data_IF_616424408257
#
_entry.id   IF_616424408257
#
_cell.length_a   1.000
_cell.length_b   1.000
_cell.length_c   1.000
_cell.angle_alpha   90.00
_cell.angle_beta   90.00
_cell.angle_gamma   90.00
#
_symmetry.space_group_name_H-M   'P 1'
#
loop_
_entity.id
_entity.type
_entity.pdbx_description
1 polymer ?
#
# COMPACT_ATOMS: atom_id res chain seq x y z
N UNK A 1 -16.34 -31.90 10.43
CA UNK A 1 -15.00 -31.01 10.47
C UNK A 1 -15.11 -29.69 10.41
N UNK A 2 -14.28 -28.80 10.82
CA UNK A 2 -14.42 -27.82 10.51
C UNK A 2 -13.97 -27.38 9.30
N UNK A 3 -13.99 -26.37 8.71
CA UNK A 3 -13.53 -26.02 7.43
C UNK A 3 -12.24 -24.59 8.08
N UNK A 4 -10.90 -24.69 7.85
CA UNK A 4 -10.42 -23.51 8.13
C UNK A 4 -9.92 -22.92 6.87
N UNK A 5 -8.95 -21.49 7.31
CA UNK A 5 -9.05 -20.98 6.03
C UNK A 5 -7.28 -21.07 6.04
N UNK A 6 -6.43 -21.14 4.69
CA UNK A 6 -5.02 -21.51 4.32
C UNK A 6 -4.27 -20.75 5.16
N UNK A 7 -3.21 -21.22 5.61
CA UNK A 7 -2.15 -21.19 6.29
C UNK A 7 -1.69 -19.46 5.67
N UNK A 8 -1.37 -18.43 6.39
CA UNK A 8 -1.12 -17.51 6.17
C UNK A 8 -1.79 -16.31 5.41
N UNK A 9 -3.07 -16.82 5.17
CA UNK A 9 -4.50 -15.77 4.84
C UNK A 9 -5.16 -15.11 6.45
N UNK A 10 -5.59 -14.47 5.86
CA UNK A 10 -6.66 -13.35 7.04
C UNK A 10 -7.94 -13.48 6.21
N UNK A 11 -9.09 -13.18 7.23
CA UNK A 11 -10.45 -12.79 7.03
C UNK A 11 -10.32 -11.52 7.99
N UNK A 12 -10.83 -10.62 7.22
CA UNK A 12 -11.51 -9.36 7.98
C UNK A 12 -12.84 -9.17 8.36
N UNK A 13 -13.00 -8.92 9.66
CA UNK A 13 -14.41 -8.56 9.98
C UNK A 13 -14.99 -7.29 9.85
N UNK A 14 -15.67 -6.88 9.51
CA UNK A 14 -16.70 -5.61 9.32
C UNK A 14 -15.61 -4.34 9.40
N UNK A 15 -15.65 -4.33 11.01
CA UNK A 15 -15.04 -2.70 11.56
C UNK A 15 -13.67 -2.84 11.10
N UNK A 16 -12.88 -3.88 10.86
CA UNK A 16 -11.59 -4.00 10.49
C UNK A 16 -11.48 -3.64 8.58
N UNK A 17 -12.24 -3.84 8.14
CA UNK A 17 -12.80 -3.41 6.47
C UNK A 17 -13.11 -1.76 6.86
N UNK A 18 -14.09 -1.41 7.55
CA UNK A 18 -14.27 0.00 7.67
C UNK A 18 -12.80 0.76 7.81
N UNK A 19 -12.39 0.21 9.02
CA UNK A 19 -11.10 1.10 8.82
C UNK A 19 -9.86 1.45 7.75
N UNK A 20 -10.34 -0.14 7.39
CA UNK A 20 -9.17 -0.56 6.16
C UNK A 20 -9.94 0.24 4.94
N UNK A 21 -10.78 0.67 4.41
CA UNK A 21 -11.37 1.34 3.69
C UNK A 21 -11.44 2.48 3.85
N UNK A 22 -10.89 3.34 4.84
CA UNK A 22 -11.05 4.82 5.03
C UNK A 22 -8.90 5.07 4.88
N UNK A 23 -8.87 4.22 5.42
CA UNK A 23 -6.65 4.28 5.14
C UNK A 23 -6.66 4.28 3.22
N UNK A 24 -7.65 3.57 2.92
CA UNK A 24 -7.25 3.38 1.44
C UNK A 24 -7.59 4.58 0.27
N UNK A 25 -9.35 5.15 1.14
CA UNK A 25 -9.51 6.06 0.63
C UNK A 25 -8.90 7.70 0.50
N UNK A 26 -8.27 7.72 1.90
CA UNK A 26 -6.97 8.71 2.08
C UNK A 26 -6.04 8.21 0.99
N UNK A 27 -5.22 7.37 0.71
CA UNK A 27 -4.26 7.23 -0.01
C UNK A 27 -4.48 7.37 -1.51
N UNK A 28 -5.87 7.00 -1.89
CA UNK A 28 -6.15 7.27 -3.16
C UNK A 28 -6.29 8.70 -3.76
N UNK A 29 -7.02 9.70 -2.62
CA UNK A 29 -7.36 10.91 -2.71
C UNK A 29 -6.05 11.81 -2.67
N UNK A 30 -4.74 11.08 -2.21
CA UNK A 30 -3.86 12.02 -2.02
C UNK A 30 -3.28 11.46 -3.22
N UNK A 31 -2.87 10.53 -4.26
CA UNK A 31 -2.64 10.17 -5.13
C UNK A 31 -3.07 10.46 -6.39
N UNK A 32 -4.52 11.08 -6.35
CA UNK A 32 -5.30 11.44 -6.97
C UNK A 32 -5.06 13.04 -7.39
N UNK A 33 -4.67 13.85 -5.85
CA UNK A 33 -4.43 15.29 -5.93
C UNK A 33 -3.00 15.46 -6.85
N UNK A 34 -2.49 14.57 -7.14
CA UNK A 34 -0.75 14.73 -8.05
C UNK A 34 -1.10 14.54 -9.23
N UNK A 35 -2.23 13.74 -9.52
CA UNK A 35 -2.70 13.07 -11.16
C UNK A 35 -2.30 12.14 -10.99
N UNK A 36 -2.10 11.30 -10.51
CA UNK A 36 -2.21 9.65 -11.04
C UNK A 36 -3.32 9.51 -10.79
N UNK A 37 -3.71 8.43 -11.99
CA UNK A 37 -5.04 7.82 -12.15
C UNK A 37 -4.93 6.19 -12.35
N UNK A 38 -5.65 5.71 -11.50
CA UNK A 38 -6.47 4.11 -11.00
C UNK A 38 -5.62 3.09 -12.46
N UNK A 39 -4.97 1.99 -12.28
CA UNK A 39 -5.27 1.10 -13.18
C UNK A 39 -5.50 -0.26 -11.99
N UNK A 40 -5.77 -1.43 -13.38
CA UNK A 40 -6.05 -2.48 -12.69
C UNK A 40 -5.18 -3.63 -13.71
N UNK A 41 -4.83 -4.67 -13.16
CA UNK A 41 -3.85 -5.34 -13.89
C UNK A 41 -4.43 -7.02 -13.34
N UNK A 42 -4.52 -7.85 -14.28
CA UNK A 42 -4.74 -8.97 -14.05
C UNK A 42 -3.96 -9.72 -12.30
N UNK A 43 -4.80 -10.76 -11.26
CA UNK A 43 -4.49 -11.32 -10.25
C UNK A 43 -3.35 -12.38 -10.74
N UNK A 44 -3.14 -12.95 -11.87
CA UNK A 44 -2.44 -14.09 -12.31
C UNK A 44 -2.22 -13.22 -13.75
N UNK A 45 -0.88 -13.74 -13.42
CA UNK A 45 0.23 -13.01 -15.08
C UNK A 45 0.78 -14.59 -15.74
N UNK A 46 1.51 -14.72 -16.38
CA UNK A 46 2.31 -16.03 -17.41
C UNK A 46 3.54 -15.56 -16.40
N UNK A 47 3.85 -16.59 -15.99
CA UNK A 47 4.94 -17.09 -15.14
C UNK A 47 6.22 -16.16 -15.45
N UNK A 48 6.53 -16.18 -17.03
CA UNK A 48 7.60 -15.67 -17.40
C UNK A 48 7.77 -14.52 -17.11
N UNK A 49 6.29 -12.90 -16.90
CA UNK A 49 6.53 -11.87 -16.45
C UNK A 49 7.27 -11.66 -15.76
N UNK A 50 7.44 -12.68 -14.23
CA UNK A 50 8.37 -12.48 -13.19
C UNK A 50 9.78 -13.24 -13.10
N UNK A 51 9.64 -14.20 -13.94
CA UNK A 51 11.33 -14.90 -13.99
C UNK A 51 12.12 -13.89 -15.26
N UNK A 52 11.82 -13.53 -16.08
CA UNK A 52 12.48 -12.40 -16.74
C UNK A 52 12.60 -11.31 -15.88
N UNK A 53 12.00 -10.64 -15.27
CA UNK A 53 12.61 -9.70 -14.19
C UNK A 53 13.53 -10.10 -13.03
N UNK A 54 12.83 -11.18 -12.20
CA UNK A 54 13.99 -11.52 -11.34
C UNK A 54 15.16 -13.21 -11.44
N UNK A 55 14.75 -13.84 -12.21
CA UNK A 55 15.26 -14.94 -12.43
C UNK A 55 14.23 -16.22 -12.27
N UNK A 56 15.15 -17.43 -12.08
CA UNK A 56 14.12 -18.40 -12.07
C UNK A 56 14.54 -18.84 -10.60
N UNK A 57 14.77 -18.17 -9.61
CA UNK A 57 14.81 -18.35 -8.48
C UNK A 57 13.24 -17.63 -7.41
N UNK A 58 12.91 -16.81 -8.15
CA UNK A 58 11.73 -16.54 -7.46
C UNK A 58 10.34 -17.48 -7.63
N UNK A 59 10.31 -18.56 -8.34
CA UNK A 59 9.34 -19.60 -8.65
C UNK A 59 9.16 -19.80 -6.56
N UNK A 60 10.01 -20.17 -6.13
CA UNK A 60 9.76 -20.74 -4.60
C UNK A 60 9.04 -19.79 -4.10
N UNK A 61 8.88 -18.73 -4.31
CA UNK A 61 8.83 -17.26 -3.42
C UNK A 61 7.28 -17.32 -4.05
N UNK A 62 6.65 -17.80 -5.14
CA UNK A 62 5.42 -18.26 -5.70
C UNK A 62 4.63 -19.08 -5.66
N UNK A 63 3.15 -18.57 -5.88
CA UNK A 63 1.99 -19.56 -6.28
C UNK A 63 1.44 -19.96 -7.44
N UNK A 64 2.78 -20.77 -8.57
CA UNK A 64 2.66 -21.08 -9.72
C UNK A 64 1.70 -22.39 -9.80
N UNK A 65 0.68 -22.24 -11.03
CA UNK A 65 -0.07 -23.13 -11.39
C UNK A 65 -0.79 -23.33 -12.89
N UNK A 66 -0.79 -24.33 -13.74
CA UNK A 66 -0.90 -24.72 -15.48
C UNK A 66 -2.57 -24.24 -15.40
N UNK A 67 -2.50 -23.47 -16.59
CA UNK A 67 -3.70 -23.67 -16.52
C UNK A 67 -4.52 -24.92 -17.70
N UNK A 68 -5.79 -25.02 -18.08
CA UNK A 68 -6.31 -26.07 -19.20
C UNK A 68 -5.54 -26.45 -20.02
N UNK A 69 -4.71 -25.70 -20.71
CA UNK A 69 -3.54 -25.43 -22.17
C UNK A 69 -2.43 -25.84 -21.63
N UNK A 70 -2.04 -26.08 -20.53
CA UNK A 70 -0.83 -26.74 -20.19
C UNK A 70 0.25 -25.21 -19.81
N UNK A 71 -0.37 -24.24 -19.95
CA UNK A 71 0.46 -22.78 -20.08
C UNK A 71 0.93 -22.73 -18.50
N UNK A 72 2.20 -21.79 -17.86
CA UNK A 72 2.58 -21.48 -16.81
C UNK A 72 2.13 -20.31 -16.16
N UNK A 73 1.10 -20.55 -14.95
CA UNK A 73 0.74 -19.02 -14.67
C UNK A 73 0.61 -19.04 -13.51
N UNK A 74 0.76 -17.82 -12.51
CA UNK A 74 1.75 -17.64 -11.60
C UNK A 74 0.46 -16.44 -10.49
N UNK A 75 0.17 -16.57 -9.55
CA UNK A 75 -0.37 -15.38 -8.85
C UNK A 75 0.94 -14.19 -8.55
N UNK A 76 0.35 -12.71 -9.07
CA UNK A 76 1.19 -11.89 -8.66
C UNK A 76 1.80 -11.39 -7.49
N UNK A 77 3.10 -11.52 -7.19
CA UNK A 77 3.87 -11.44 -6.36
C UNK A 77 3.98 -10.04 -5.92
N UNK A 78 3.31 -9.16 -6.78
CA UNK A 78 3.81 -7.25 -6.89
C UNK A 78 3.10 -6.94 -8.06
N UNK A 79 3.07 -5.78 -7.93
CA UNK A 79 2.11 -5.13 -8.91
C UNK A 79 3.24 -4.02 -10.26
N UNK A 80 4.09 -3.92 -9.33
CA UNK A 80 5.45 -3.05 -10.94
C UNK A 80 5.32 -3.69 -12.29
N UNK A 81 5.66 -5.25 -12.48
CA UNK A 81 6.04 -5.99 -13.98
C UNK A 81 4.47 -6.04 -14.38
N UNK A 82 3.56 -6.32 -13.75
CA UNK A 82 2.11 -6.22 -14.14
C UNK A 82 1.80 -4.59 -14.70
N UNK A 83 2.35 -3.78 -14.65
CA UNK A 83 1.77 -2.45 -14.61
C UNK A 83 2.59 -2.28 -15.75
N UNK A 84 4.44 -3.22 -15.81
CA UNK A 84 5.08 -2.08 -16.57
C UNK A 84 4.70 -2.74 -18.18
N UNK A 85 4.21 -4.44 -18.16
CA UNK A 85 4.12 -4.88 -19.08
C UNK A 85 2.42 -4.51 -19.43
N UNK A 86 1.66 -4.05 -18.90
CA UNK A 86 0.07 -3.02 -19.41
C UNK A 86 1.18 -2.17 -20.19
N UNK A 87 1.83 -1.23 -19.46
CA UNK A 87 2.23 0.04 -20.07
C UNK A 87 3.11 -0.21 -21.68
N UNK A 88 3.42 -1.54 -21.86
CA UNK A 88 4.43 -1.50 -22.85
C UNK A 88 3.30 -2.39 -23.94
N UNK A 89 2.56 -2.92 -23.80
CA UNK A 89 0.80 -3.33 -24.66
C UNK A 89 0.06 -2.70 -25.01
N UNK A 90 -0.10 -1.43 -24.38
CA UNK A 90 -1.43 -0.44 -24.07
C UNK A 90 -0.95 1.36 -24.23
N UNK A 91 -0.18 0.98 -23.89
CA UNK A 91 0.61 2.66 -23.01
C UNK A 91 1.45 3.65 -23.62
N UNK A 92 2.64 2.36 -24.49
CA UNK A 92 3.72 3.28 -24.99
C UNK A 92 3.83 4.14 -25.56
N UNK A 93 2.68 4.50 -26.67
CA UNK A 93 2.76 5.70 -27.39
C UNK A 93 2.01 6.56 -26.75
N UNK A 94 1.56 6.91 -25.82
CA UNK A 94 0.67 7.75 -24.70
C UNK A 94 1.60 9.21 -24.60
N UNK A 95 1.33 9.98 -24.38
CA UNK A 95 2.50 11.03 -23.96
C UNK A 95 2.93 11.08 -22.83
N UNK A 96 4.88 11.14 -22.62
CA UNK A 96 4.64 11.10 -21.27
C UNK A 96 4.81 12.75 -20.50
N UNK A 97 5.17 12.37 -18.84
CA UNK A 97 5.28 11.49 -18.08
C UNK A 97 3.97 10.64 -17.50
N UNK A 98 3.96 9.49 -17.65
CA UNK A 98 2.22 8.84 -17.11
C UNK A 98 2.40 8.27 -15.49
N UNK A 99 1.12 8.75 -15.09
CA UNK A 99 1.34 8.89 -13.86
C UNK A 99 -0.06 7.90 -13.17
N UNK A 100 0.54 6.51 -12.60
CA UNK A 100 -0.14 5.39 -12.38
C UNK A 100 -0.60 5.23 -10.99
N UNK A 101 -1.61 4.62 -10.53
CA UNK A 101 -1.57 4.52 -8.72
C UNK A 101 -2.74 2.75 -9.56
N UNK A 102 -2.07 2.27 -7.77
CA UNK A 102 -2.89 0.54 -7.66
C UNK A 102 -2.88 0.16 -6.80
N UNK A 103 -4.30 -0.12 -6.06
CA UNK A 103 -4.20 -1.11 -4.53
C UNK A 103 -4.98 -2.29 -5.10
N UNK A 104 -4.47 -3.03 -4.61
CA UNK A 104 -4.80 -4.23 -4.64
C UNK A 104 -3.94 -5.79 -3.96
N UNK A 105 -4.63 -6.82 -4.04
CA UNK A 105 -3.65 -8.13 -3.62
C UNK A 105 -2.41 -8.44 -4.34
N UNK A 106 -1.56 -9.32 -3.54
CA UNK A 106 -0.42 -9.90 -4.16
C UNK A 106 -0.51 -10.57 -3.16
N UNK A 107 0.51 -12.12 -3.85
CA UNK A 107 0.99 -14.05 -3.27
C UNK A 107 2.04 -14.05 -2.72
N UNK A 108 2.79 -14.22 -2.06
CA UNK A 108 3.87 -15.27 -1.68
C UNK A 108 3.57 -16.24 -1.31
N UNK A 109 4.41 -17.24 -1.50
CA UNK A 109 4.89 -18.31 -0.65
C UNK A 109 5.97 -17.78 0.38
N UNK A 110 5.87 -17.35 1.31
CA UNK A 110 6.92 -17.21 2.31
C UNK A 110 6.13 -17.91 3.80
N UNK A 111 7.54 -18.17 4.43
CA UNK A 111 6.48 -18.42 5.80
C UNK A 111 6.18 -17.55 6.70
N UNK A 112 5.12 -17.79 6.54
CA UNK A 112 4.10 -16.66 7.98
C UNK A 112 4.71 -15.99 9.09
N UNK A 113 4.47 -14.90 9.12
CA UNK A 113 4.67 -14.48 10.57
C UNK A 113 4.30 -12.91 10.55
N UNK A 114 3.98 -12.35 11.75
CA UNK A 114 3.57 -10.96 11.77
C UNK A 114 3.99 -9.99 10.81
N UNK A 115 3.00 -9.20 10.10
CA UNK A 115 3.59 -8.21 9.09
C UNK A 115 4.13 -9.05 7.64
N UNK A 116 3.45 -10.73 7.87
CA UNK A 116 4.43 -10.91 6.50
C UNK A 116 3.08 -12.31 6.16
N UNK A 117 2.56 -11.78 5.35
CA UNK A 117 1.11 -12.66 5.33
C UNK A 117 1.42 -13.69 3.88
N UNK A 118 0.99 -14.90 3.35
CA UNK A 118 1.15 -15.43 2.08
C UNK A 118 -0.10 -14.73 1.03
N UNK A 119 -1.13 -13.89 1.22
CA UNK A 119 -1.93 -12.47 0.62
C UNK A 119 -1.79 -11.77 1.38
N UNK A 120 -1.45 -10.66 0.84
CA UNK A 120 -1.15 -9.21 1.42
C UNK A 120 -1.69 -8.46 0.25
N UNK A 121 -1.70 -6.98 0.68
CA UNK A 121 -2.54 -5.51 -0.33
C UNK A 121 -0.74 -4.57 -0.31
N UNK A 122 -1.13 -4.24 -1.42
CA UNK A 122 -0.25 -3.54 -1.99
C UNK A 122 -0.72 -2.01 -2.28
N UNK A 123 -0.84 -0.88 -1.80
CA UNK A 123 -0.85 0.34 -2.71
C UNK A 123 0.28 1.07 -3.29
N UNK A 124 0.10 1.32 -5.08
CA UNK A 124 1.44 1.41 -5.30
C UNK A 124 1.47 2.79 -6.56
N UNK A 125 2.58 3.22 -6.71
CA UNK A 125 2.38 4.17 -8.12
C UNK A 125 3.90 3.98 -9.29
N UNK A 126 3.71 3.68 -10.24
CA UNK A 126 4.47 4.39 -11.24
C UNK A 126 4.41 5.66 -11.64
N UNK A 127 5.46 6.03 -12.04
CA UNK A 127 5.61 7.46 -12.83
C UNK A 127 6.45 6.82 -14.17
N UNK A 128 6.11 6.73 -15.31
CA UNK A 128 6.84 6.62 -16.51
C UNK A 128 6.94 7.15 -17.35
N UNK A 129 8.32 7.23 -17.75
CA UNK A 129 8.88 8.14 -19.03
C UNK A 129 9.48 9.47 -18.40
N UNK A 130 10.17 9.39 -17.39
CA UNK A 130 11.29 10.79 -17.46
C UNK A 130 12.35 9.85 -16.33
N UNK A 131 13.24 10.29 -16.22
CA UNK A 131 14.94 9.94 -15.64
C UNK A 131 15.33 11.15 -14.63
N UNK A 132 14.00 12.30 -15.33
CA UNK A 132 14.59 13.00 -13.44
C UNK A 132 14.57 13.18 -12.80
N UNK A 133 15.25 13.60 -11.48
CA UNK A 133 15.17 13.99 -10.22
C UNK A 133 14.15 14.52 -10.32
N UNK A 134 13.91 15.02 -10.62
CA UNK A 134 12.23 15.83 -10.63
C UNK A 134 11.42 14.61 -10.35
N UNK A 135 11.17 13.51 -11.32
CA UNK A 135 9.96 12.60 -11.09
C UNK A 135 10.70 11.67 -10.06
N UNK A 136 11.64 11.69 -9.14
CA UNK A 136 12.11 10.96 -7.86
C UNK A 136 11.49 11.35 -7.36
N UNK A 137 11.78 13.14 -6.84
CA UNK A 137 11.51 13.73 -6.07
C UNK A 137 9.62 14.06 -5.73
N UNK A 138 9.12 13.93 -6.82
CA UNK A 138 7.56 14.00 -6.94
C UNK A 138 6.77 12.32 -5.85
N UNK A 139 7.54 11.40 -6.45
CA UNK A 139 7.53 10.28 -5.81
C UNK A 139 7.97 9.80 -4.47
N UNK A 140 9.19 10.49 -4.24
CA UNK A 140 9.06 10.61 -2.68
C UNK A 140 8.67 11.62 -2.03
N UNK A 141 7.89 12.36 -2.51
CA UNK A 141 6.81 13.52 -1.93
C UNK A 141 5.75 12.78 -1.59
N UNK A 142 5.25 12.19 -2.93
CA UNK A 142 3.97 11.54 -2.71
C UNK A 142 3.88 10.60 -1.42
N UNK A 143 5.21 9.57 -1.48
CA UNK A 143 4.91 8.60 -0.53
C UNK A 143 5.15 9.19 1.06
N UNK A 144 5.86 10.42 1.00
CA UNK A 144 6.03 11.25 2.53
C UNK A 144 4.46 11.95 2.88
N UNK A 145 3.70 12.11 2.30
CA UNK A 145 2.69 12.59 2.37
C UNK A 145 1.25 11.54 2.63
N UNK A 146 1.39 10.63 1.54
CA UNK A 146 0.50 9.28 2.17
C UNK A 146 0.70 8.62 3.48
N UNK A 147 1.91 8.64 3.91
CA UNK A 147 1.93 8.34 5.02
C UNK A 147 1.46 8.79 6.10
N UNK A 148 2.34 10.42 6.29
CA UNK A 148 1.88 10.92 7.16
C UNK A 148 0.52 11.45 7.43
N UNK A 149 -0.46 11.21 6.11
CA UNK A 149 -2.05 11.96 6.39
C UNK A 149 -2.50 10.43 6.73
N UNK A 150 -2.15 9.01 6.92
CA UNK A 150 -2.73 8.31 7.63
C UNK A 150 -2.16 8.21 9.05
N UNK A 151 -1.38 8.79 9.17
CA UNK A 151 -0.74 9.08 10.78
C UNK A 151 0.30 7.93 10.85
N UNK A 152 0.72 7.66 10.06
CA UNK A 152 2.11 6.96 10.20
C UNK A 152 3.47 7.33 10.62
N UNK A 153 4.26 7.19 11.84
CA UNK A 153 5.50 7.60 12.61
C UNK A 153 6.42 6.65 11.50
N UNK A 154 7.38 7.57 11.15
CA UNK A 154 8.05 6.37 9.95
C UNK A 154 9.60 7.55 10.13
N UNK A 155 11.01 6.92 9.51
CA UNK A 155 11.89 7.42 8.79
C UNK A 155 12.00 7.02 7.62
N UNK A 156 12.36 8.07 6.82
CA UNK A 156 12.90 7.78 5.14
C UNK A 156 14.58 7.44 5.09
N UNK A 157 14.55 6.89 4.19
CA UNK A 157 16.04 6.54 4.22
C UNK A 157 16.00 6.66 2.65
N UNK A 158 17.15 7.35 1.68
CA UNK A 158 17.40 7.26 0.16
C UNK A 158 19.20 6.77 0.16
N UNK A 159 18.41 6.09 -0.88
CA UNK A 159 20.24 5.71 -1.32
C UNK A 159 20.51 6.22 -2.90
N UNK A 160 21.28 5.05 -3.48
CA UNK A 160 21.50 5.53 -4.76
C UNK A 160 22.24 4.33 -5.54
N UNK A 161 21.50 3.19 -5.78
CA UNK A 161 21.95 1.66 -6.65
C UNK A 161 23.44 1.66 -7.10
N UNK A 162 23.36 3.02 -8.47
CA UNK A 162 24.31 3.40 -9.52
C UNK A 162 25.43 3.82 -8.89
N UNK A 163 25.45 4.23 -7.69
CA UNK A 163 26.99 4.55 -7.07
C UNK A 163 27.43 3.19 -6.81
N UNK A 164 26.83 1.87 -5.98
CA UNK A 164 27.32 0.92 -5.84
C UNK A 164 27.98 -0.08 -6.88
N UNK A 165 27.15 -0.02 -8.20
CA UNK A 165 26.77 -0.29 -9.19
C UNK A 165 28.50 0.26 -10.08
N UNK A 166 28.64 1.48 -9.77
CA UNK A 166 29.56 2.29 -10.29
C UNK A 166 30.44 1.45 -9.84
N UNK A 167 30.75 1.48 -8.69
CA UNK A 167 32.14 1.06 -7.93
C UNK A 167 32.70 -0.63 -8.46
N UNK A 168 31.42 -1.14 -8.86
CA UNK A 168 31.52 -2.61 -8.97
C UNK A 168 32.11 -3.00 -10.47
N UNK A 169 31.51 -2.56 -11.17
CA UNK A 169 32.50 -2.51 -12.45
C UNK A 169 33.48 -3.50 -13.06
N UNK A 170 34.31 -2.95 -12.43
CA UNK A 170 35.59 -3.53 -12.79
C UNK A 170 35.54 -5.38 -12.00
N UNK A 171 34.94 -5.92 -11.67
CA UNK A 171 34.41 -7.06 -11.33
C UNK A 171 33.82 -8.37 -12.27
N UNK A 172 33.19 -7.46 -12.74
CA UNK A 172 31.93 -7.94 -13.64
C UNK A 172 30.48 -8.07 -13.44
N UNK A 173 29.02 -8.18 -14.32
CA UNK A 173 27.89 -7.84 -13.88
C UNK A 173 27.45 -9.21 -13.34
N UNK A 174 27.76 -10.45 -13.25
CA UNK A 174 27.63 -11.22 -12.88
C UNK A 174 27.87 -11.48 -11.24
N UNK A 175 29.45 -10.97 -11.41
CA UNK A 175 30.01 -10.85 -9.67
C UNK A 175 29.28 -9.61 -9.40
N UNK A 176 29.04 -8.36 -9.39
CA UNK A 176 28.34 -7.55 -8.95
C UNK A 176 26.89 -7.65 -8.79
N UNK A 177 26.22 -8.35 -9.18
CA UNK A 177 24.70 -8.56 -9.04
C UNK A 177 24.72 -9.60 -7.90
N UNK A 178 25.71 -10.55 -7.73
CA UNK A 178 26.23 -11.52 -6.33
C UNK A 178 25.98 -10.64 -5.03
N UNK A 179 27.13 -9.67 -5.61
CA UNK A 179 27.44 -8.55 -4.22
C UNK A 179 26.46 -7.93 -4.02
N UNK A 180 25.59 -7.22 -4.85
CA UNK A 180 24.57 -6.72 -4.80
C UNK A 180 23.71 -7.16 -3.67
N UNK A 181 22.74 -8.67 -4.03
CA UNK A 181 22.24 -9.35 -3.63
C UNK A 181 22.18 -9.50 -2.13
N UNK A 182 24.24 -9.65 -1.34
CA UNK A 182 24.77 -10.14 -0.22
C UNK A 182 24.41 -8.71 0.96
N UNK A 183 24.74 -7.56 -0.14
CA UNK A 183 24.37 -6.40 0.62
C UNK A 183 22.77 -6.38 0.63
N UNK A 184 21.70 -6.38 0.06
CA UNK A 184 20.64 -6.09 0.38
C UNK A 184 19.74 -7.60 1.26
N UNK A 185 20.44 -8.58 1.31
CA UNK A 185 20.41 -9.34 2.46
C UNK A 185 20.77 -9.00 3.94
N UNK A 186 21.76 -7.82 3.91
CA UNK A 186 22.58 -7.51 4.98
C UNK A 186 23.45 -9.28 5.42
N UNK A 187 23.48 -9.66 4.82
CA UNK A 187 24.68 -10.93 4.88
C UNK A 187 26.39 -9.94 5.22
N UNK A 188 26.47 -9.63 5.78
CA UNK A 188 27.98 -8.95 5.85
C UNK A 188 29.02 -10.11 5.67
N UNK A 189 29.05 -11.82 6.60
CA UNK A 189 29.84 -12.21 6.53
C UNK A 189 29.85 -12.83 4.92
N UNK A 190 29.13 -13.19 4.64
CA UNK A 190 28.63 -14.15 3.13
C UNK A 190 29.66 -12.69 1.94
N UNK A 191 28.90 -11.48 2.25
CA UNK A 191 29.76 -10.22 1.46
C UNK A 191 31.21 -10.43 1.95
N UNK A 192 31.76 -10.64 2.89
CA UNK A 192 33.37 -10.72 2.99
C UNK A 192 33.86 -11.75 2.26
N UNK A 193 33.30 -12.97 2.87
CA UNK A 193 33.59 -14.40 1.85
C UNK A 193 33.73 -14.60 0.82
N UNK A 194 32.54 -13.72 0.03
CA UNK A 194 32.73 -13.98 -1.77
C UNK A 194 33.41 -13.01 -2.22
N UNK A 195 34.17 -11.71 -1.68
CA UNK A 195 34.80 -10.66 -2.14
C UNK A 195 36.09 -11.44 -2.16
N UNK A 196 36.77 -12.22 -0.94
CA UNK A 196 37.98 -12.94 -0.66
C UNK A 196 37.84 -13.89 -2.14
N UNK A 197 36.44 -15.10 -2.13
CA UNK A 197 36.58 -15.77 -3.02
C UNK A 197 37.23 -15.60 -4.49
N UNK A 198 36.43 -14.46 -4.72
CA UNK A 198 36.78 -13.98 -6.20
C UNK A 198 37.85 -13.10 -6.30
N UNK A 199 38.92 -12.66 -4.85
CA UNK A 199 40.05 -11.84 -4.90
C UNK A 199 39.84 -10.57 -5.59
N UNK A 200 38.88 -10.20 -5.17
CA UNK A 200 38.89 -8.62 -4.85
C UNK A 200 40.11 -8.28 -4.26
N UNK A 201 40.89 -6.92 -4.95
CA UNK A 201 42.13 -6.25 -4.29
C UNK A 201 41.38 -5.29 -2.93
N UNK A 202 42.44 -5.19 -1.98
CA UNK A 202 42.07 -4.30 -0.75
C UNK A 202 41.26 -3.04 -0.89
N UNK A 203 42.06 -2.56 -1.79
CA UNK A 203 41.46 -0.65 -1.93
C UNK A 203 40.13 -0.99 -2.21
N UNK A 204 39.32 -1.88 -3.40
CA UNK A 204 37.77 -2.11 -3.81
C UNK A 204 37.09 -2.90 -2.88
N UNK A 205 37.78 -3.57 -1.76
CA UNK A 205 36.75 -4.29 -0.88
C UNK A 205 37.10 -2.92 0.37
N UNK A 206 37.57 -2.17 0.58
CA UNK A 206 37.72 -1.34 1.21
C UNK A 206 36.60 -0.11 0.96
N UNK A 207 37.01 0.25 -0.09
CA UNK A 207 35.94 1.11 -0.74
C UNK A 207 34.49 1.02 -0.71
N UNK A 208 33.83 -0.82 -0.98
CA UNK A 208 32.78 -1.17 -0.79
C UNK A 208 32.29 -0.94 0.75
N UNK A 209 33.32 -1.38 1.33
CA UNK A 209 32.64 -1.24 2.96
C UNK A 209 32.40 0.42 3.97
N UNK A 210 33.68 1.33 2.93
CA UNK A 210 33.20 2.69 3.93
C UNK A 210 32.00 3.08 2.71
N UNK A 211 31.69 3.10 1.48
CA UNK A 211 30.31 3.38 1.30
C UNK A 211 28.68 2.53 1.66
N UNK A 212 29.27 1.74 2.65
CA UNK A 212 28.08 0.78 2.73
C UNK A 212 27.46 1.33 4.56
N UNK A 213 29.00 2.05 4.95
CA UNK A 213 28.81 2.71 6.35
C UNK A 213 28.32 4.23 6.26
N UNK A 214 28.20 4.39 4.75
CA UNK A 214 28.00 5.86 4.71
C UNK A 214 26.17 5.93 4.92
N UNK A 215 26.41 7.05 6.16
CA UNK A 215 24.66 7.47 6.85
C UNK A 215 24.35 8.66 7.09
N UNK A 216 23.50 9.58 6.78
CA UNK A 216 23.53 10.76 7.15
C UNK A 216 22.74 12.09 6.52
N UNK A 217 23.46 13.00 6.48
CA UNK A 217 22.52 14.23 6.49
C UNK A 217 23.51 14.25 5.00
N UNK A 218 23.39 15.67 4.19
CA UNK A 218 24.40 15.85 3.03
C UNK A 218 25.52 15.62 3.05
N UNK A 219 26.56 15.56 3.81
CA UNK A 219 27.64 15.37 4.10
C UNK A 219 28.11 13.88 3.91
N UNK A 220 27.16 13.04 3.71
CA UNK A 220 27.58 11.76 3.27
C UNK A 220 28.08 12.30 1.55
N UNK A 221 27.53 13.09 1.11
CA UNK A 221 27.81 13.03 -0.86
C UNK A 221 29.11 13.21 -0.71
N UNK A 222 29.53 14.12 0.20
CA UNK A 222 30.98 14.89 0.01
C UNK A 222 31.99 14.04 0.58
N UNK A 223 31.73 13.03 1.66
CA UNK A 223 32.27 11.93 2.13
C UNK A 223 32.25 10.87 0.78
N UNK A 224 31.48 10.70 0.13
CA UNK A 224 31.26 9.50 -1.04
C UNK A 224 32.40 9.89 -2.34
N UNK A 225 32.44 11.26 -2.69
CA UNK A 225 32.91 11.36 -3.22
C UNK A 225 34.62 11.72 -3.32
N UNK A 226 35.08 11.39 -1.71
CA UNK A 226 36.39 11.22 -1.84
C UNK A 226 36.77 9.33 -1.85
N UNK A 227 35.76 8.83 -1.93
CA UNK A 227 35.90 7.22 -1.85
C UNK A 227 35.74 6.90 -3.38
N UNK A 228 34.58 7.51 -4.54
CA UNK A 228 34.64 7.23 -5.65
C UNK A 228 34.63 8.14 -6.53
N UNK A 229 35.04 8.37 -7.73
CA UNK A 229 34.67 8.93 -8.95
C UNK A 229 33.47 9.00 -9.55
N UNK A 230 32.15 9.08 -9.28
CA UNK A 230 30.88 9.19 -9.56
C UNK A 230 30.22 10.56 -9.76
N UNK A 231 29.20 10.82 -10.49
CA UNK A 231 28.52 12.40 -10.88
C UNK A 231 27.57 12.15 -9.81
N UNK A 232 27.37 13.18 -9.00
CA UNK A 232 26.35 12.96 -7.48
C UNK A 232 25.28 13.91 -8.55
N UNK A 233 25.22 14.63 -8.48
CA UNK A 233 24.40 16.17 -9.44
C UNK A 233 22.87 15.45 -9.60
N UNK A 234 22.55 14.19 -9.95
CA UNK A 234 21.12 13.64 -9.43
C UNK A 234 20.98 13.63 -8.08
N UNK A 235 21.60 13.17 -7.13
CA UNK A 235 21.53 12.79 -6.03
C UNK A 235 21.31 13.93 -5.27
N UNK A 236 21.87 15.19 -5.18
CA UNK A 236 22.16 16.11 -4.84
C UNK A 236 21.31 17.41 -5.42
N UNK A 237 20.60 17.74 -6.59
CA UNK A 237 19.99 18.12 -7.05
C UNK A 237 18.67 17.50 -5.87
N UNK A 238 17.83 16.51 -6.05
CA UNK A 238 17.29 15.47 -5.46
C UNK A 238 17.14 15.80 -3.82
N UNK A 239 18.13 15.94 -3.60
CA UNK A 239 18.38 16.30 -1.61
C UNK A 239 17.89 17.69 -1.54
N UNK A 240 18.77 18.60 -2.31
CA UNK A 240 18.25 20.18 -1.75
C UNK A 240 16.51 20.45 -2.14
N UNK A 241 16.15 19.73 -3.21
CA UNK A 241 14.65 20.08 -3.70
C UNK A 241 13.72 19.66 -2.28
N UNK A 242 14.16 18.02 -1.74
CA UNK A 242 12.99 17.59 -1.13
C UNK A 242 13.29 18.51 0.45
N UNK A 243 14.68 18.61 1.04
CA UNK A 243 14.69 19.57 1.66
C UNK A 243 13.70 21.02 2.06
N UNK A 244 14.26 21.96 0.91
CA UNK A 244 13.36 22.80 0.38
C UNK A 244 11.80 22.78 0.43
N UNK A 245 11.46 21.67 0.08
CA UNK A 245 9.98 21.16 0.06
C UNK A 245 9.09 20.47 1.92
N UNK A 246 10.68 20.62 2.76
CA UNK A 246 10.07 20.13 4.09
C UNK A 246 9.86 18.65 3.87
N UNK A 247 10.71 17.60 3.25
CA UNK A 247 10.65 16.35 3.92
C UNK A 247 12.01 15.85 4.83
N UNK A 248 11.40 15.26 5.41
CA UNK A 248 12.55 15.01 6.19
C UNK A 248 13.04 13.39 5.57
N UNK A 249 14.66 13.57 5.64
CA UNK A 249 15.12 12.01 5.24
C UNK A 249 16.75 11.73 6.09
N UNK A 250 17.16 10.86 5.60
CA UNK A 250 18.21 10.27 5.71
C UNK A 250 18.67 9.90 4.68
N UNK A 251 20.02 10.34 4.22
CA UNK A 251 20.60 9.74 3.12
C UNK A 251 21.25 8.40 3.85
N UNK A 252 21.34 7.26 2.99
CA UNK A 252 21.91 5.93 3.07
C UNK A 252 22.34 5.34 2.02
N UNK A 253 23.72 5.31 1.54
CA UNK A 253 24.69 4.73 0.52
C UNK A 253 24.51 3.37 0.43
N UNK A 254 24.41 2.81 1.47
CA UNK A 254 24.54 1.40 1.92
C UNK A 254 23.04 0.64 1.20
N UNK A 255 22.15 1.21 0.86
CA UNK A 255 21.01 0.76 0.88
C UNK A 255 21.11 -0.07 -0.54
N UNK A 256 21.14 -1.32 -1.21
CA UNK A 256 21.04 -2.07 -2.08
C UNK A 256 19.63 -2.98 -1.87
N UNK A 257 18.28 -2.42 -2.53
CA UNK A 257 17.29 -3.38 -2.97
C UNK A 257 17.42 -4.58 -3.92
N UNK A 258 16.74 -5.59 -3.37
CA UNK A 258 17.05 -6.64 -3.75
C UNK A 258 16.55 -7.06 -5.54
N UNK A 259 16.01 -6.13 -5.78
CA UNK A 259 15.38 -6.51 -7.38
C UNK A 259 16.36 -5.49 -8.21
N UNK A 260 17.13 -6.66 -8.96
CA UNK A 260 18.17 -6.33 -10.05
C UNK A 260 17.83 -5.35 -11.18
N UNK A 261 16.42 -4.65 -10.79
CA UNK A 261 16.19 -3.97 -12.03
C UNK A 261 16.21 -2.37 -11.26
N UNK A 262 16.57 -1.92 -10.27
CA UNK A 262 16.87 -0.40 -9.89
C UNK A 262 17.89 0.16 -10.78
N UNK A 263 18.30 1.46 -11.42
CA UNK A 263 18.96 1.80 -11.98
C UNK A 263 19.65 3.21 -11.63
N UNK A 264 18.79 3.89 -10.62
CA UNK A 264 19.00 5.10 -9.99
C UNK A 264 18.81 5.20 -8.31
N UNK A 265 17.92 5.96 -8.16
CA UNK A 265 17.80 6.56 -6.84
C UNK A 265 16.77 5.39 -6.55
N UNK A 266 17.22 4.79 -4.60
CA UNK A 266 16.35 3.92 -4.05
C UNK A 266 15.93 4.90 -2.67
N UNK A 267 14.59 4.55 -2.17
CA UNK A 267 14.40 4.89 -0.82
C UNK A 267 13.49 3.78 -0.23
N UNK A 268 13.44 4.13 1.08
CA UNK A 268 12.64 2.88 2.05
C UNK A 268 12.33 3.95 2.70
N UNK A 269 11.06 3.78 3.67
CA UNK A 269 10.16 4.31 4.57
C UNK A 269 10.26 2.91 5.88
N UNK A 270 10.36 3.38 6.89
CA UNK A 270 10.68 2.47 8.46
C UNK A 270 9.61 2.87 9.53
N UNK A 271 8.71 2.05 9.71
CA UNK A 271 7.80 2.30 10.89
C UNK A 271 8.34 2.29 11.91
N UNK A 272 8.18 2.66 13.33
CA UNK A 272 8.13 1.85 14.39
C UNK A 272 6.86 1.02 15.06
N UNK A 273 7.50 0.14 16.02
CA UNK A 273 6.48 -0.30 16.59
C UNK A 273 6.16 -1.74 15.77
N UNK A 274 6.57 -2.26 14.48
CA UNK A 274 6.54 -3.08 13.63
C UNK A 274 7.33 -4.84 13.50
N UNK A 275 8.02 -4.18 14.74
CA UNK A 275 9.12 -5.80 15.21
C UNK A 275 10.07 -5.44 14.26
N UNK A 276 10.36 -6.95 13.82
CA UNK A 276 11.28 -6.79 12.57
C UNK A 276 11.14 -6.19 11.27
N UNK A 277 10.00 -6.17 10.57
CA UNK A 277 9.50 -5.63 9.38
C UNK A 277 9.39 -4.67 9.22
N UNK A 278 9.96 -3.50 9.95
CA UNK A 278 9.86 -2.03 9.93
C UNK A 278 9.22 -1.58 8.34
N UNK A 279 9.54 -2.09 7.17
CA UNK A 279 9.34 -1.54 6.38
C UNK A 279 8.55 -1.73 5.72
N UNK A 280 7.66 -0.33 5.39
CA UNK A 280 6.36 0.14 5.14
C UNK A 280 5.98 0.24 3.85
N UNK A 281 7.05 1.60 3.31
CA UNK A 281 6.82 1.55 1.63
C UNK A 281 8.55 1.59 0.81
N UNK A 282 8.66 0.89 -0.15
CA UNK A 282 9.88 1.16 -0.89
C UNK A 282 9.76 1.48 -2.30
N UNK A 283 10.66 2.33 -2.61
CA UNK A 283 10.63 2.71 -4.30
C UNK A 283 11.98 2.97 -4.51
N UNK A 284 12.32 3.62 -5.67
CA UNK A 284 13.34 4.28 -6.68
C UNK A 284 13.00 3.72 -8.21
N UNK A 285 13.95 4.45 -8.68
CA UNK A 285 14.09 4.59 -10.08
C UNK A 285 14.43 3.70 -10.72
N UNK A 286 13.63 2.87 -12.04
CA UNK A 286 14.33 1.62 -12.72
C UNK A 286 13.77 1.83 -14.58
N UNK A 287 13.99 0.42 -14.97
CA UNK A 287 13.69 0.27 -16.14
C UNK A 287 13.68 -1.03 -16.18
N UNK A 288 12.23 -1.40 -16.98
CA UNK A 288 11.51 -2.72 -16.58
C UNK A 288 10.78 -2.77 -18.45
N UNK A 289 10.74 -1.83 -19.21
CA UNK A 289 9.84 -1.95 -20.58
C UNK A 289 10.81 -2.35 -21.24
N UNK A 290 11.87 -2.67 -21.46
CA UNK A 290 12.87 -3.41 -22.29
C UNK A 290 12.67 -4.61 -22.26
N UNK A 291 12.38 -5.19 -20.84
CA UNK A 291 12.64 -6.52 -20.32
C UNK A 291 11.46 -7.05 -20.92
N UNK A 292 10.27 -6.37 -21.27
CA UNK A 292 9.09 -6.56 -21.59
C UNK A 292 8.42 -6.56 -23.07
N UNK A 293 10.26 -5.92 -23.71
CA UNK A 293 9.73 -6.22 -24.90
C UNK A 293 9.41 -4.71 -25.62
N UNK A 294 9.16 -3.69 -24.76
CA UNK A 294 9.06 -2.28 -24.75
C UNK A 294 9.96 -1.10 -25.49
N UNK A 295 10.03 -0.14 -26.08
CA UNK A 295 10.88 0.86 -25.70
C UNK A 295 11.91 1.16 -24.29
N UNK A 296 13.17 1.14 -24.38
CA UNK A 296 13.57 1.63 -23.17
C UNK A 296 13.17 3.34 -22.61
N UNK A 297 12.47 2.70 -21.65
CA UNK A 297 11.78 4.08 -20.81
C UNK A 297 12.16 3.90 -19.19
N UNK A 298 12.77 5.09 -19.16
CA UNK A 298 12.65 5.37 -17.09
C UNK A 298 11.80 5.32 -16.59
N UNK A 299 11.63 5.04 -15.21
CA UNK A 299 10.65 4.84 -14.38
C UNK A 299 11.06 4.85 -13.16
N UNK A 300 10.14 5.80 -12.61
CA UNK A 300 10.35 5.84 -10.79
C UNK A 300 8.79 5.18 -10.44
N UNK A 301 9.06 4.90 -8.89
CA UNK A 301 7.70 4.72 -8.14
C UNK A 301 8.31 3.41 -7.03
N UNK A 302 6.67 3.28 -6.37
CA UNK A 302 7.02 2.60 -4.73
C UNK A 302 5.59 1.76 -5.04
N UNK A 303 6.03 1.12 -3.58
CA UNK A 303 4.93 0.18 -3.10
C UNK A 303 4.88 0.39 -1.61
N UNK A 304 3.80 0.77 -1.63
CA UNK A 304 3.51 0.46 -0.06
C UNK A 304 2.94 -1.05 0.87
N UNK A 305 3.27 -1.75 1.56
CA UNK A 305 2.69 -2.94 1.83
C UNK A 305 1.63 -2.26 3.37
N UNK A 306 0.25 -2.24 2.75
CA UNK A 306 -0.88 -1.69 3.35
C UNK A 306 -1.44 -1.97 4.11
N UNK A 307 -1.14 -3.76 4.34
CA UNK A 307 -1.44 -4.50 5.85
C UNK A 307 0.33 -4.32 7.11
N UNK A 308 0.85 -3.45 6.77
CA UNK A 308 1.71 -3.21 7.37
C UNK A 308 1.30 -2.04 7.99
N UNK A 309 1.31 -0.70 6.83
CA UNK A 309 0.22 0.57 6.79
C UNK A 309 -0.87 0.47 8.17
N UNK A 310 -1.88 -0.20 7.79
CA UNK A 310 -2.90 -0.75 9.02
C UNK A 310 -2.28 -1.17 10.03
N UNK A 311 -1.41 -1.80 10.34
CA UNK A 311 -1.12 -1.86 11.47
C UNK A 311 -0.20 -0.60 12.47
N UNK A 312 0.62 0.08 11.80
CA UNK A 312 1.27 1.02 12.25
C UNK A 312 0.56 2.69 12.25
N UNK A 313 -0.66 2.78 11.44
CA UNK A 313 -1.57 3.95 11.28
C UNK A 313 -2.50 4.35 12.59
N UNK A 314 -2.69 5.72 12.85
CA UNK A 314 -3.70 6.20 13.76
C UNK A 314 -4.89 6.35 12.79
N UNK A 315 -5.28 5.81 12.22
CA UNK A 315 -6.66 6.39 11.39
C UNK A 315 -7.53 5.34 11.96
N UNK A 316 -8.65 5.56 12.37
CA UNK A 316 -9.90 4.93 12.90
C UNK A 316 -10.65 4.77 12.02
N UNK A 317 -11.58 4.06 11.84
CA UNK A 317 -12.98 3.68 11.31
C UNK A 317 -14.11 4.67 11.60
N UNK A 318 -14.42 5.65 10.39
CA UNK A 318 -15.35 6.81 10.88
C UNK A 318 -16.88 5.79 11.16
N UNK A 319 -17.19 6.73 12.79
CA UNK A 319 -18.78 6.48 13.11
C UNK A 319 -19.48 6.38 12.37
N UNK A 320 -20.50 5.42 11.54
CA UNK A 320 -21.20 5.13 11.03
C UNK A 320 -22.73 5.65 12.17
N UNK A 321 -23.05 6.59 11.69
CA UNK A 321 -24.62 6.60 12.39
C UNK A 321 -25.54 5.56 11.40
N UNK A 322 -25.97 4.45 12.37
CA UNK A 322 -26.99 3.82 11.97
C UNK A 322 -28.05 3.79 12.77
N UNK A 323 -29.18 3.66 12.39
CA UNK A 323 -30.39 4.24 12.74
C UNK A 323 -31.47 2.70 12.72
N UNK A 324 -31.77 2.46 13.81
CA UNK A 324 -32.56 1.35 13.77
C UNK A 324 -33.95 1.49 13.71
N UNK A 325 -34.82 0.81 12.33
CA UNK A 325 -36.14 1.60 12.45
C UNK A 325 -36.64 -0.04 13.14
N UNK A 326 -37.08 0.36 14.28
CA UNK A 326 -38.40 -0.80 15.21
C UNK A 326 -40.31 -0.65 15.18
N UNK A 327 -41.03 -1.40 14.95
CA UNK A 327 -42.43 -1.44 15.13
C UNK A 327 -42.98 -2.17 15.76
N UNK A 328 -44.08 -1.72 16.14
CA UNK A 328 -45.20 -2.60 16.57
C UNK A 328 -45.51 -3.84 15.54
N UNK A 329 -45.84 -5.20 16.10
CA UNK A 329 -46.48 -6.21 15.04
C UNK A 329 -47.77 -5.33 14.15
N UNK A 330 -47.42 -5.56 12.64
CA UNK A 330 -48.80 -5.41 11.40
C UNK A 330 -48.31 -3.76 11.32
N UNK A 331 -47.26 -3.38 11.83
CA UNK A 331 -46.65 -2.21 11.06
C UNK A 331 -45.13 -2.16 10.24
N UNK A 332 -44.81 -3.66 10.04
CA UNK A 332 -43.60 -4.09 9.34
C UNK A 332 -43.82 -3.29 7.87
N UNK A 333 -44.23 -2.83 7.62
CA UNK A 333 -44.28 -2.24 5.96
C UNK A 333 -44.87 -0.59 6.01
N UNK A 334 -44.58 -0.15 7.10
CA UNK A 334 -44.62 1.07 7.28
C UNK A 334 -42.56 1.30 7.67
N UNK A 335 -41.97 0.46 8.70
CA UNK A 335 -40.87 0.22 9.06
C UNK A 335 -40.33 0.18 8.02
N UNK A 336 -40.59 -0.84 6.80
CA UNK A 336 -39.99 -0.40 5.77
C UNK A 336 -39.63 0.44 4.98
N UNK A 337 -40.71 1.21 4.67
CA UNK A 337 -41.05 2.36 3.94
C UNK A 337 -40.21 3.65 4.81
N UNK A 338 -39.75 3.95 6.19
CA UNK A 338 -39.31 4.95 7.00
C UNK A 338 -37.88 4.61 6.76
N UNK A 339 -37.56 3.53 6.56
CA UNK A 339 -36.10 2.97 6.79
C UNK A 339 -35.63 2.96 4.91
N UNK A 340 -36.42 2.97 4.17
CA UNK A 340 -36.14 3.20 2.82
C UNK A 340 -35.68 4.87 2.22
N UNK A 341 -37.22 5.66 3.03
CA UNK A 341 -36.75 7.14 3.59
C UNK A 341 -35.45 7.58 3.83
N UNK A 342 -35.34 7.13 4.67
CA UNK A 342 -34.23 6.97 4.99
C UNK A 342 -32.79 6.49 4.29
N UNK A 343 -32.79 6.01 3.81
CA UNK A 343 -31.35 5.64 2.41
C UNK A 343 -31.54 6.28 1.89
N UNK A 344 -32.49 6.42 0.87
CA UNK A 344 -32.83 7.74 0.06
C UNK A 344 -32.13 8.85 0.14
N UNK A 345 -31.73 9.21 1.44
CA UNK A 345 -31.65 10.23 2.39
C UNK A 345 -29.78 10.45 2.64
N UNK A 346 -29.33 9.27 2.49
CA UNK A 346 -27.81 8.74 2.72
C UNK A 346 -27.84 8.21 4.01
N UNK A 347 -28.72 7.94 4.97
CA UNK A 347 -28.66 7.51 6.36
C UNK A 347 -28.07 5.48 6.07
N UNK A 348 -27.67 4.98 7.17
CA UNK A 348 -27.72 3.48 7.20
C UNK A 348 -28.84 3.18 8.03
N UNK A 349 -30.31 2.71 7.32
CA UNK A 349 -31.27 2.22 8.39
C UNK A 349 -31.02 0.77 8.67
N UNK A 350 -31.65 0.26 9.58
CA UNK A 350 -32.06 -1.24 9.55
C UNK A 350 -33.37 -1.40 10.40
N UNK A 351 -33.68 -2.56 9.66
CA UNK A 351 -34.98 -3.08 10.38
C UNK A 351 -35.05 -4.12 11.18
N UNK A 352 -36.25 -4.72 11.82
CA UNK A 352 -36.28 -6.39 12.21
C UNK A 352 -36.42 -7.44 11.10
N UNK A 353 -35.77 -7.81 11.04
CA UNK A 353 -35.92 -9.23 9.79
C UNK A 353 -36.20 -10.49 10.82
N UNK A 354 -36.34 -10.39 11.56
CA UNK A 354 -36.73 -11.94 12.72
C UNK A 354 -38.06 -11.71 12.94
N UNK A 355 -38.63 -10.83 13.02
CA UNK A 355 -40.00 -10.93 13.85
C UNK A 355 -40.10 -10.42 14.87
N UNK A 356 -38.87 -9.85 15.83
CA UNK A 356 -39.04 -9.83 16.84
C UNK A 356 -40.07 -8.78 17.73
N UNK A 357 -40.43 -9.22 19.05
CA UNK A 357 -41.32 -7.96 19.36
C UNK A 357 -40.64 -6.50 19.40
N UNK A 358 -41.02 -5.60 19.96
CA UNK A 358 -40.52 -4.10 20.04
C UNK A 358 -39.67 -4.26 21.10
N UNK A 359 -39.46 -4.57 22.31
CA UNK A 359 -38.69 -4.55 23.64
C UNK A 359 -37.67 -5.48 23.10
N UNK A 360 -37.47 -6.51 22.16
CA UNK A 360 -36.54 -7.56 21.51
C UNK A 360 -35.20 -7.04 20.45
N UNK A 361 -36.46 -5.84 19.44
CA UNK A 361 -35.71 -5.20 18.44
C UNK A 361 -35.65 -3.70 19.16
N UNK A 362 -35.37 -2.99 20.05
CA UNK A 362 -34.58 -2.07 21.05
C UNK A 362 -33.68 -2.40 21.60
N UNK A 363 -33.68 -3.77 22.30
CA UNK A 363 -32.67 -4.27 23.26
C UNK A 363 -31.60 -4.55 21.54
N UNK A 364 -31.28 -5.29 20.61
CA UNK A 364 -30.84 -5.99 19.45
C UNK A 364 -30.10 -4.38 19.24
N UNK A 365 -30.89 -3.11 18.63
CA UNK A 365 -30.40 -1.97 18.89
C UNK A 365 -29.40 -1.43 19.55
N UNK A 366 -29.62 -1.66 20.57
CA UNK A 366 -29.01 -1.26 21.74
C UNK A 366 -27.55 -2.28 21.72
N UNK A 367 -27.32 -3.43 21.69
CA UNK A 367 -26.55 -4.17 21.35
C UNK A 367 -25.63 -3.93 20.06
N UNK A 368 -26.40 -3.45 18.91
CA UNK A 368 -25.90 -3.21 17.74
C UNK A 368 -25.18 -1.55 18.10
N UNK A 369 -25.30 -0.87 19.32
CA UNK A 369 -24.55 -0.18 19.67
C UNK A 369 -25.14 1.74 18.65
N UNK A 370 -26.19 1.39 17.93
CA UNK A 370 -27.08 2.15 17.00
C UNK A 370 -27.13 3.80 18.22
N UNK A 371 -27.04 4.99 17.63
CA UNK A 371 -27.31 6.01 18.45
C UNK A 371 -28.83 6.16 18.60
N UNK A 372 -29.63 6.18 17.59
CA UNK A 372 -31.28 6.46 17.24
C UNK A 372 -32.07 5.31 16.75
N UNK A 373 -32.48 4.81 17.63
CA UNK A 373 -33.87 3.95 17.17
C UNK A 373 -35.25 5.09 16.36
N UNK A 374 -35.84 4.74 15.24
CA UNK A 374 -37.02 5.47 15.07
C UNK A 374 -38.17 4.41 15.16
N UNK A 375 -39.11 4.86 16.18
CA UNK A 375 -40.17 3.66 16.66
C UNK A 375 -41.33 3.99 15.79
N UNK A 376 -42.07 2.99 15.31
CA UNK A 376 -43.56 2.99 14.67
C UNK A 376 -44.63 2.31 15.71
N UNK A 377 -45.00 3.24 16.74
CA UNK A 377 -46.43 3.15 16.97
C UNK A 377 -47.55 3.36 16.17
N UNK A 378 -49.13 2.42 16.32
CA UNK A 378 -50.33 2.37 15.90
C UNK A 378 -50.74 3.62 15.77
N UNK A 379 -50.09 4.97 17.12
CA UNK A 379 -50.81 6.04 17.18
C UNK A 379 -50.09 7.19 16.31
N UNK A 380 -48.64 6.77 16.10
CA UNK A 380 -48.16 7.90 15.48
C UNK A 380 -48.10 7.47 14.00
N UNK A 381 -48.02 6.03 13.52
CA UNK A 381 -48.69 5.69 12.26
C UNK A 381 -49.75 6.42 11.61
N UNK A 382 -50.76 6.53 12.38
CA UNK A 382 -52.18 7.20 12.15
C UNK A 382 -52.38 8.54 12.37
N UNK A 383 -51.36 9.33 12.73
CA UNK A 383 -51.04 10.53 12.63
C UNK A 383 -49.68 11.23 11.82
N UNK A 384 -49.63 10.17 11.31
CA UNK A 384 -48.06 10.58 9.98
C UNK A 384 -46.72 10.88 11.11
N UNK A 385 -46.65 10.53 12.09
CA UNK A 385 -45.33 10.87 12.67
C UNK A 385 -44.55 9.35 13.23
N UNK A 386 -43.56 9.83 14.09
CA UNK A 386 -42.77 8.93 14.06
C UNK A 386 -42.27 9.26 15.51
N UNK A 387 -41.88 8.42 16.58
CA UNK A 387 -41.18 8.35 17.68
C UNK A 387 -39.54 8.78 17.62
N UNK A 388 -38.68 9.30 17.81
CA UNK A 388 -37.39 8.96 17.55
C UNK A 388 -36.44 9.08 19.39
N UNK A 389 -35.93 7.93 19.51
CA UNK A 389 -34.90 8.15 20.83
C UNK A 389 -33.57 7.92 20.51
N UNK A 390 -33.02 8.59 21.42
CA UNK A 390 -31.65 8.58 21.29
C UNK A 390 -31.31 7.49 22.18
N UNK A 391 -30.71 6.67 22.13
CA UNK A 391 -29.93 5.33 22.63
C UNK A 391 -28.87 5.66 24.11
N UNK A 392 -28.26 6.48 23.63
CA UNK A 392 -27.31 7.15 24.81
C UNK A 392 -27.79 8.15 25.69
N UNK A 393 -28.28 8.93 25.11
CA UNK A 393 -29.29 10.14 25.85
C UNK A 393 -29.92 9.65 26.61
N UNK A 394 -31.16 8.74 26.24
CA UNK A 394 -32.11 7.81 26.49
C UNK A 394 -33.73 9.24 26.31
N UNK A 395 -33.21 10.15 25.74
CA UNK A 395 -34.35 11.10 25.31
C UNK A 395 -35.45 10.67 24.15
N UNK A 396 -36.55 10.99 24.14
CA UNK A 396 -37.56 10.67 22.97
C UNK A 396 -37.99 11.50 22.66
N UNK A 397 -38.52 12.03 21.66
CA UNK A 397 -39.24 13.11 20.98
C UNK A 397 -40.23 12.56 19.64
N UNK A 398 -41.33 13.16 19.37
CA UNK A 398 -42.41 12.97 18.47
C UNK A 398 -42.19 13.61 17.50
N UNK A 399 -42.01 13.47 15.95
CA UNK A 399 -42.30 14.33 15.54
C UNK A 399 -42.94 13.85 13.82
N UNK A 400 -43.02 14.91 13.19
CA UNK A 400 -43.38 14.41 11.64
C UNK A 400 -42.47 13.69 11.02
N UNK A 401 -43.00 12.84 10.21
CA UNK A 401 -41.89 11.91 9.01
C UNK A 401 -41.14 12.71 8.02
N UNK A 402 -41.27 14.20 7.84
CA UNK A 402 -41.02 14.91 7.54
C UNK A 402 -39.39 15.64 8.18
N UNK A 403 -39.91 15.75 9.31
CA UNK A 403 -39.30 16.46 9.85
C UNK A 403 -37.44 15.68 10.73
N UNK A 404 -37.45 13.89 10.67
CA UNK A 404 -36.77 12.72 10.70
C UNK A 404 -35.34 13.50 10.43
N UNK A 405 -35.36 14.00 9.01
CA UNK A 405 -34.05 13.99 8.67
C UNK A 405 -33.22 14.92 9.22
N UNK A 406 -33.89 16.17 9.86
CA UNK A 406 -33.19 17.26 10.70
C UNK A 406 -32.71 16.76 11.86
N UNK A 407 -33.32 15.71 12.04
CA UNK A 407 -33.32 15.32 13.85
C UNK A 407 -31.89 14.21 13.84
N UNK A 408 -31.69 13.83 13.16
CA UNK A 408 -30.75 12.44 12.64
C UNK A 408 -29.43 12.85 11.79
N UNK A 409 -29.23 14.16 11.57
CA UNK A 409 -28.30 15.05 11.24
C UNK A 409 -27.10 15.16 12.29
#
# INVERSE_FOLDING_TARGET
>A
MKIERPRGTRDFLPDEMERRREIEKRMRKIAESFGYREVATPTFEYLELFTRKSGEGIIEEMYVFKDKSGRDLALRPELTAPVMRMFVNECSVMPKPLRFYYFANCFRYERPQKGRYREFWQFGVELIGSESYLADAEVIILADKILKDVGVNFSLEIGHVGIMRHLLKPIGEDRASKVMRLIDKGDREGLESYLAEIRVNEDLRDKIFSLLELKGDESVIEEAKEIIDYDFGHLESLSALLRDVGVDFTLNLGIARGLDYYTGVVFECYAEGLGAQKQVCGGGSYELSSLFGGPVTPSTGFAIGFDRVCEACSVEAGEKSVVAVVSFKGLESQAFRVASMLRERGFTAVVDVMGRNLKKQMSFASEMGVKYAVILGPDEVKSGRVAIKNLETQEQVVVAEEELFSILQ
#
